data_IF_250158060114
#
_entry.id   IF_250158060114
#
_cell.length_a   1.000
_cell.length_b   1.000
_cell.length_c   1.000
_cell.angle_alpha   90.00
_cell.angle_beta   90.00
_cell.angle_gamma   90.00
#
_symmetry.space_group_name_H-M   'P 1'
#
loop_
_entity.id
_entity.type
_entity.pdbx_description
1 polymer ?
#
# COMPACT_ATOMS: atom_id res chain seq x y z
N UNK A 1 -1.84 1.58 -22.78
CA UNK A 1 -2.26 1.19 -21.55
C UNK A 1 -2.62 2.10 -20.53
N UNK A 2 -3.25 2.11 -19.71
CA UNK A 2 -3.55 3.11 -18.70
C UNK A 2 -3.66 2.27 -17.45
N UNK A 3 -2.54 2.95 -16.88
CA UNK A 3 -1.91 2.15 -15.34
C UNK A 3 -2.23 3.43 -14.04
N UNK A 4 -3.58 2.42 -13.03
CA UNK A 4 -3.65 3.52 -11.89
C UNK A 4 -2.78 2.81 -10.59
N UNK A 5 -2.25 3.48 -10.08
CA UNK A 5 -1.19 3.52 -9.43
C UNK A 5 -2.10 4.24 -7.46
N UNK A 6 -2.50 3.00 -6.57
CA UNK A 6 -2.96 2.96 -5.70
C UNK A 6 -1.82 3.76 -4.45
N UNK A 7 -1.49 5.10 -4.32
CA UNK A 7 -1.30 5.18 -3.24
C UNK A 7 -1.71 5.61 -1.85
N UNK A 8 -1.47 5.93 -0.58
CA UNK A 8 -1.21 6.17 0.97
C UNK A 8 -0.72 6.86 1.67
N UNK A 9 -1.11 8.17 2.10
CA UNK A 9 -0.87 8.65 3.09
C UNK A 9 -0.82 8.23 4.31
N UNK A 10 0.79 8.04 5.09
CA UNK A 10 0.41 7.26 6.21
C UNK A 10 1.10 8.07 7.51
N UNK A 11 1.05 8.07 8.65
CA UNK A 11 2.64 8.55 9.98
C UNK A 11 3.78 7.92 9.28
N UNK A 12 4.69 9.01 9.03
CA UNK A 12 6.21 8.60 8.92
C UNK A 12 6.57 7.82 9.90
N UNK A 13 7.27 6.93 9.15
CA UNK A 13 7.83 5.64 9.83
C UNK A 13 8.61 5.93 10.95
N UNK A 14 9.12 7.20 11.23
CA UNK A 14 10.09 7.59 12.45
C UNK A 14 8.78 8.13 13.69
N UNK A 15 7.80 8.48 13.09
CA UNK A 15 6.85 8.86 14.65
C UNK A 15 6.17 7.27 15.05
N UNK A 16 6.27 7.68 16.38
CA UNK A 16 5.79 5.94 16.81
C UNK A 16 4.46 5.94 16.95
N UNK A 17 3.87 5.16 16.16
CA UNK A 17 2.22 4.74 16.25
C UNK A 17 1.39 4.50 17.34
N UNK A 18 0.25 5.59 17.70
CA UNK A 18 -0.96 5.36 18.63
C UNK A 18 -2.11 5.28 18.37
N UNK A 19 -2.57 4.81 19.06
CA UNK A 19 -4.21 4.49 19.30
C UNK A 19 -4.78 5.73 20.02
N UNK A 20 -5.49 6.82 18.77
CA UNK A 20 -6.51 7.81 19.82
C UNK A 20 -7.13 7.11 20.40
N UNK A 21 -7.59 7.41 21.39
CA UNK A 21 -8.15 6.53 22.52
C UNK A 21 -9.79 7.61 22.98
N UNK A 22 -10.14 8.29 22.24
CA UNK A 22 -11.31 8.87 21.57
C UNK A 22 -12.05 8.27 20.73
N UNK A 23 -11.03 7.82 19.62
CA UNK A 23 -11.88 6.96 18.10
C UNK A 23 -11.48 5.81 18.32
N UNK A 24 -10.24 5.03 18.85
CA UNK A 24 -10.05 3.82 18.79
C UNK A 24 -9.39 3.55 17.67
N UNK A 25 -9.18 5.11 16.68
CA UNK A 25 -8.25 4.97 15.56
C UNK A 25 -6.60 4.97 15.50
N UNK A 26 -5.88 4.45 14.38
CA UNK A 26 -4.53 5.24 14.18
C UNK A 26 -4.32 6.94 14.36
N UNK A 27 -3.52 7.54 15.14
CA UNK A 27 -3.44 8.69 15.48
C UNK A 27 -2.02 9.16 13.76
N UNK A 28 -3.14 9.89 13.52
CA UNK A 28 -2.67 10.71 11.62
C UNK A 28 -2.27 12.43 12.11
N UNK A 29 -2.28 12.48 13.53
CA UNK A 29 -2.49 14.09 13.68
C UNK A 29 -1.07 14.56 13.36
N UNK A 30 0.06 13.18 13.31
CA UNK A 30 1.65 13.53 13.58
C UNK A 30 2.36 14.09 12.00
N UNK A 31 3.55 13.99 11.55
CA UNK A 31 4.45 13.87 10.55
C UNK A 31 3.42 13.09 9.76
N UNK A 32 3.29 12.71 8.08
CA UNK A 32 3.31 11.80 7.36
C UNK A 32 3.82 12.04 6.28
N UNK A 33 3.93 11.04 5.32
CA UNK A 33 4.71 10.67 4.13
C UNK A 33 3.85 9.76 3.33
N UNK A 34 4.20 9.64 1.67
CA UNK A 34 3.46 8.19 1.31
C UNK A 34 4.39 7.19 1.35
N UNK A 35 3.48 6.00 1.59
CA UNK A 35 3.49 4.88 1.87
C UNK A 35 4.73 4.23 1.03
N UNK A 36 5.56 3.92 2.03
CA UNK A 36 6.67 3.14 1.26
C UNK A 36 6.33 1.95 0.63
N UNK A 37 5.74 1.03 0.58
CA UNK A 37 5.47 -0.01 -0.10
C UNK A 37 4.66 0.78 -2.12
N UNK A 38 3.88 1.82 -1.99
CA UNK A 38 3.31 2.91 -2.74
C UNK A 38 4.50 3.11 -3.67
N UNK A 39 5.65 3.48 -3.39
CA UNK A 39 6.75 3.96 -3.88
C UNK A 39 7.33 2.77 -4.57
N UNK A 40 7.48 1.47 -4.32
CA UNK A 40 7.64 0.30 -5.12
C UNK A 40 6.53 0.08 -6.22
N UNK A 41 5.62 0.08 -6.19
CA UNK A 41 4.42 0.23 -6.93
C UNK A 41 4.30 1.24 -8.21
N UNK A 42 4.82 2.66 -8.00
CA UNK A 42 5.21 3.43 -8.72
C UNK A 42 6.08 3.51 -9.67
N UNK A 43 7.10 2.58 -8.88
CA UNK A 43 8.68 2.31 -9.49
C UNK A 43 8.40 1.49 -10.47
N UNK A 44 7.17 0.43 -10.29
CA UNK A 44 7.01 -0.61 -11.43
C UNK A 44 6.26 -0.68 -12.74
N UNK A 45 5.07 0.72 -12.24
CA UNK A 45 4.36 1.65 -12.89
C UNK A 45 5.64 2.09 -14.11
N UNK A 46 6.83 2.67 -13.69
CA UNK A 46 7.68 3.30 -14.76
C UNK A 46 8.25 2.50 -15.36
N UNK A 47 9.14 1.16 -14.71
CA UNK A 47 10.04 0.04 -15.42
C UNK A 47 9.35 -0.27 -16.56
N UNK A 48 7.83 -0.25 -16.47
CA UNK A 48 6.86 -1.19 -17.49
C UNK A 48 6.69 0.03 -18.44
N UNK A 49 6.69 1.40 -18.40
CA UNK A 49 6.61 2.53 -19.33
C UNK A 49 7.85 2.71 -19.84
N UNK A 50 8.94 2.44 -19.37
CA UNK A 50 10.59 2.79 -19.64
C UNK A 50 10.99 1.35 -20.47
N UNK A 51 10.52 0.39 -20.02
CA UNK A 51 10.91 -1.43 -21.07
C UNK A 51 10.39 -1.20 -21.92
N UNK A 52 9.27 -0.86 -22.68
CA UNK A 52 8.51 -0.41 -23.63
C UNK A 52 7.93 -1.88 -24.67
N UNK A 53 7.83 -2.70 -23.59
CA UNK A 53 7.07 -3.95 -24.05
C UNK A 53 5.68 -3.96 -24.63
N UNK A 54 5.36 -3.11 -24.20
CA UNK A 54 3.48 -2.14 -24.64
C UNK A 54 3.85 -0.60 -24.24
N UNK A 55 3.06 0.16 -25.17
CA UNK A 55 2.94 1.51 -24.78
C UNK A 55 2.44 1.74 -23.87
N UNK A 56 2.49 2.23 -22.94
CA UNK A 56 2.18 2.84 -21.40
C UNK A 56 1.65 4.25 -21.84
N UNK A 57 0.09 4.69 -21.96
CA UNK A 57 -0.06 6.03 -22.55
C UNK A 57 -0.49 6.79 -21.04
N UNK A 58 -0.76 6.33 -19.95
CA UNK A 58 -0.94 6.80 -18.86
C UNK A 58 -0.66 6.19 -17.48
N UNK A 59 -0.13 6.93 -16.43
CA UNK A 59 0.12 6.59 -15.03
C UNK A 59 -0.57 7.72 -14.44
N UNK A 60 -1.58 7.06 -13.44
CA UNK A 60 -2.80 8.17 -12.71
C UNK A 60 -1.70 7.60 -11.35
N UNK A 61 -1.65 8.54 -10.24
CA UNK A 61 -2.04 8.21 -9.01
C UNK A 61 -3.15 8.14 -8.37
N UNK A 62 -3.58 7.68 -7.44
CA UNK A 62 -5.00 7.22 -6.94
C UNK A 62 -5.05 7.14 -5.49
N UNK A 63 -5.59 8.57 -4.99
CA UNK A 63 -5.76 8.14 -3.27
C UNK A 63 -7.03 8.38 -2.82
N UNK A 64 -7.79 7.58 -1.30
CA UNK A 64 -9.14 7.89 -0.40
C UNK A 64 -8.47 8.73 0.50
N UNK A 65 -8.71 9.62 0.81
CA UNK A 65 -8.26 10.22 2.12
C UNK A 65 -8.52 11.78 2.19
N UNK A 66 -8.06 12.26 3.53
CA UNK A 66 -8.24 13.56 3.40
C UNK A 66 -7.66 14.86 2.86
N UNK A 67 -8.30 16.22 3.09
CA UNK A 67 -7.49 17.05 2.17
C UNK A 67 -6.05 16.87 2.52
N UNK A 68 -5.64 16.29 3.55
CA UNK A 68 -4.14 16.48 3.43
C UNK A 68 -3.72 15.41 2.88
N UNK A 69 -4.32 14.34 2.93
CA UNK A 69 -3.53 13.20 0.99
C UNK A 69 -2.94 13.69 -0.52
N UNK A 70 -3.09 14.53 -0.51
CA UNK A 70 -2.80 15.43 -1.56
C UNK A 70 -1.27 15.42 -1.99
N UNK A 71 -0.98 15.00 -0.52
CA UNK A 71 0.69 15.47 -0.18
C UNK A 71 1.55 14.07 -0.85
N UNK A 72 0.60 13.18 -0.53
CA UNK A 72 1.47 11.89 -1.35
C UNK A 72 1.24 11.42 -2.72
N UNK A 73 0.05 12.07 -3.37
CA UNK A 73 -0.28 12.55 -4.40
C UNK A 73 1.13 12.97 -5.51
N UNK A 74 1.30 14.16 -4.87
CA UNK A 74 2.34 15.22 -5.34
C UNK A 74 3.91 14.70 -4.94
N UNK A 75 3.69 13.79 -4.18
CA UNK A 75 4.87 13.06 -4.07
C UNK A 75 5.40 11.64 -5.26
N UNK A 76 3.93 10.91 -5.39
CA UNK A 76 3.65 9.79 -6.77
C UNK A 76 4.19 10.46 -7.81
N UNK A 77 3.34 11.85 -8.04
CA UNK A 77 3.77 12.35 -9.23
C UNK A 77 5.30 13.20 -9.61
N UNK A 78 5.84 13.16 -8.62
CA UNK A 78 7.32 13.73 -8.47
C UNK A 78 7.95 12.24 -8.55
N UNK A 79 7.48 11.05 -8.56
CA UNK A 79 8.27 9.97 -9.15
C UNK A 79 7.94 9.85 -10.23
N UNK A 80 6.82 9.96 -11.14
CA UNK A 80 6.89 9.66 -12.39
C UNK A 80 5.35 9.50 -12.85
N UNK A 81 4.21 9.49 -12.10
CA UNK A 81 2.59 9.81 -12.40
C UNK A 81 2.28 11.02 -13.12
N UNK A 82 1.50 10.87 -13.97
CA UNK A 82 1.40 11.73 -15.02
C UNK A 82 0.25 12.91 -14.31
N UNK A 83 -0.64 12.41 -13.77
CA UNK A 83 -1.89 13.09 -12.84
C UNK A 83 -2.22 12.49 -11.86
N UNK A 84 -3.02 13.13 -11.13
CA UNK A 84 -3.70 12.50 -9.48
C UNK A 84 -5.05 12.39 -9.70
N UNK A 85 -5.52 11.19 -9.28
CA UNK A 85 -6.85 11.40 -8.96
C UNK A 85 -7.29 11.35 -7.00
N UNK A 86 -7.69 12.10 -6.50
CA UNK A 86 -8.49 12.13 -4.55
C UNK A 86 -9.64 11.96 -4.86
N UNK A 87 -9.84 10.64 -4.29
CA UNK A 87 -11.35 10.85 -3.69
C UNK A 87 -11.90 11.30 -2.21
N UNK A 88 -12.16 12.28 -1.97
CA UNK A 88 -12.22 12.70 -0.59
C UNK A 88 -13.80 13.01 -0.41
N UNK A 89 -14.00 13.11 0.99
CA UNK A 89 -15.38 13.53 1.57
C UNK A 89 -14.97 12.87 3.23
N UNK A 90 -15.87 13.81 3.98
CA UNK A 90 -16.14 13.57 5.36
C UNK A 90 -16.74 12.45 5.43
N UNK A 91 -17.99 12.03 4.90
CA UNK A 91 -18.63 11.15 5.07
C UNK A 91 -17.81 9.41 4.86
N UNK A 92 -16.74 9.32 4.21
CA UNK A 92 -15.83 8.46 4.36
C UNK A 92 -14.69 8.33 5.13
N UNK A 93 -14.56 9.06 6.02
CA UNK A 93 -13.98 8.59 7.12
C UNK A 93 -14.64 7.58 7.77
N UNK A 94 -13.34 6.10 8.63
CA UNK A 94 -14.28 5.62 9.58
C UNK A 94 -14.34 3.78 8.76
N UNK A 95 -14.16 4.62 6.83
CA UNK A 95 -14.29 2.74 6.48
C UNK A 95 -13.23 2.19 6.76
N UNK A 96 -14.23 0.61 6.74
CA UNK A 96 -12.60 -0.08 7.11
C UNK A 96 -12.36 -0.88 5.72
N UNK A 97 -11.95 -1.64 5.24
CA UNK A 97 -10.83 -2.55 4.09
C UNK A 97 -11.95 -2.38 2.98
N UNK A 98 -13.82 -3.38 3.28
CA UNK A 98 -14.43 -3.70 2.63
C UNK A 98 -15.68 -2.07 2.11
N UNK A 99 -15.55 -1.34 2.66
CA UNK A 99 -15.95 0.28 2.66
C UNK A 99 -14.67 0.88 1.74
N UNK A 100 -13.34 0.69 1.79
CA UNK A 100 -12.88 1.58 1.25
C UNK A 100 -12.26 0.86 0.01
N UNK A 101 -12.18 -0.89 -0.47
CA UNK A 101 -11.91 -1.39 -1.38
C UNK A 101 -13.60 -0.87 -2.19
N UNK A 102 -14.63 -0.94 -1.74
CA UNK A 102 -15.82 -0.20 -2.72
C UNK A 102 -15.84 0.73 -3.20
N UNK A 103 -15.53 2.26 -2.46
CA UNK A 103 -15.40 3.18 -2.57
C UNK A 103 -14.16 3.55 -4.11
N UNK A 104 -13.06 3.06 -3.39
CA UNK A 104 -11.89 3.20 -4.74
C UNK A 104 -12.19 2.39 -5.81
N UNK A 105 -12.96 0.98 -5.58
CA UNK A 105 -13.42 0.64 -6.98
C UNK A 105 -14.18 1.69 -7.60
N UNK A 106 -15.19 2.73 -7.44
CA UNK A 106 -16.04 3.52 -8.00
C UNK A 106 -14.99 4.77 -8.63
N UNK A 107 -14.30 4.64 -8.30
CA UNK A 107 -13.36 5.70 -8.79
C UNK A 107 -12.78 5.14 -10.06
N UNK A 108 -12.47 3.87 -9.49
CA UNK A 108 -11.22 2.83 -10.62
C UNK A 108 -12.22 2.65 -12.14
N UNK A 109 -13.62 2.35 -11.58
CA UNK A 109 -14.78 2.49 -12.66
C UNK A 109 -14.41 3.62 -13.60
N UNK A 110 -14.43 4.31 -13.30
CA UNK A 110 -14.49 5.94 -14.01
C UNK A 110 -12.83 5.93 -15.05
N UNK A 111 -12.32 5.68 -14.36
CA UNK A 111 -10.70 5.57 -14.67
C UNK A 111 -10.53 4.31 -16.37
N UNK A 112 -11.17 3.13 -15.85
CA UNK A 112 -11.28 1.91 -16.50
C UNK A 112 -9.81 1.77 -16.42
N UNK A 113 -8.93 1.55 -15.66
CA UNK A 113 -7.59 1.12 -16.37
C UNK A 113 -7.16 -0.46 -16.35
N UNK A 114 -6.63 -0.32 -17.35
CA UNK A 114 -6.06 -1.75 -17.67
C UNK A 114 -4.91 -2.56 -16.49
N UNK A 115 -4.25 -1.96 -16.04
CA UNK A 115 -3.56 -2.44 -14.79
C UNK A 115 -4.42 -1.30 -13.52
N UNK A 116 -4.24 -2.07 -12.62
CA UNK A 116 -4.34 -1.30 -11.06
C UNK A 116 -2.92 -1.93 -10.18
N UNK A 117 -2.30 -1.31 -10.02
CA UNK A 117 -0.42 -1.37 -8.91
C UNK A 117 -0.90 -0.86 -7.68
N UNK A 118 -0.89 -1.73 -6.51
CA UNK A 118 -0.41 -0.97 -4.93
C UNK A 118 0.58 -1.87 -4.17
N UNK A 119 1.01 -1.00 -3.30
CA UNK A 119 1.99 -1.83 -2.31
C UNK A 119 1.47 -3.00 -1.53
N UNK A 120 1.69 -3.79 -1.30
CA UNK A 120 1.21 -4.93 -0.84
C UNK A 120 0.77 -4.83 0.25
N UNK A 121 0.79 -3.65 1.44
CA UNK A 121 0.65 -3.47 2.56
C UNK A 121 0.71 -1.36 2.72
N UNK A 122 -0.41 -1.09 3.34
CA UNK A 122 0.28 0.33 4.36
C UNK A 122 1.15 0.16 5.39
N UNK A 123 1.81 1.25 5.45
CA UNK A 123 2.80 0.64 6.65
C UNK A 123 1.78 0.93 7.83
N UNK A 124 0.84 1.76 8.17
CA UNK A 124 -0.20 2.20 9.29
C UNK A 124 -0.80 0.86 9.86
N UNK A 125 -1.60 0.35 8.26
CA UNK A 125 -2.50 -0.97 8.51
C UNK A 125 -2.67 -2.16 8.48
N UNK A 126 -1.03 -2.37 7.26
CA UNK A 126 -0.75 -3.52 7.30
C UNK A 126 -1.65 -4.60 7.19
N UNK A 127 -3.08 -4.14 6.35
CA UNK A 127 -3.83 -5.07 6.11
C UNK A 127 -3.62 -6.30 4.77
N UNK A 128 -2.85 -6.40 4.20
CA UNK A 128 -2.41 -7.24 2.95
C UNK A 128 -3.71 -6.95 1.85
N UNK A 129 -4.82 -6.53 2.14
CA UNK A 129 -5.88 -7.33 1.58
C UNK A 129 -6.80 -6.29 0.56
N UNK A 130 -6.05 -5.53 0.47
CA UNK A 130 -7.28 -4.36 -0.48
C UNK A 130 -7.13 -4.56 -1.88
N UNK A 131 -6.31 -5.09 -2.17
CA UNK A 131 -6.12 -5.54 -3.68
C UNK A 131 -6.85 -6.27 -4.13
N UNK A 132 -7.52 -7.48 -3.30
CA UNK A 132 -7.93 -8.54 -3.43
C UNK A 132 -9.49 -7.92 -3.34
N UNK A 133 -9.92 -7.23 -2.19
CA UNK A 133 -11.09 -6.51 -1.82
C UNK A 133 -11.64 -5.40 -3.52
N UNK A 134 -10.43 -4.54 -3.74
CA UNK A 134 -10.51 -4.16 -5.46
C UNK A 134 -10.98 -4.81 -6.61
N UNK A 135 -9.94 -6.04 -6.54
CA UNK A 135 -10.14 -7.14 -7.73
C UNK A 135 -11.66 -7.48 -7.73
N UNK A 136 -12.62 -8.20 -6.70
CA UNK A 136 -13.51 -8.79 -6.32
C UNK A 136 -14.87 -7.75 -7.06
N UNK A 137 -14.77 -5.76 -6.81
CA UNK A 137 -15.80 -5.25 -7.05
C UNK A 137 -15.02 -4.69 -8.31
N UNK A 138 -14.05 -4.76 -9.16
CA UNK A 138 -14.09 -4.51 -10.36
C UNK A 138 -14.07 -5.78 -11.37
N UNK A 139 -14.65 -6.88 -10.78
CA UNK A 139 -14.47 -8.48 -11.55
C UNK A 139 -13.37 -8.64 -12.30
N UNK A 140 -11.82 -8.20 -11.99
CA UNK A 140 -10.93 -8.14 -12.58
C UNK A 140 -10.16 -9.51 -11.63
N UNK A 141 -9.12 -10.21 -12.78
CA UNK A 141 -8.26 -10.97 -11.91
C UNK A 141 -7.30 -10.42 -10.99
N UNK A 142 -6.39 -11.47 -10.00
CA UNK A 142 -5.58 -10.56 -8.90
C UNK A 142 -4.76 -11.45 -8.61
N UNK A 143 -3.55 -10.54 -7.95
CA UNK A 143 -2.00 -11.13 -7.82
C UNK A 143 -1.43 -10.66 -6.73
N UNK A 144 -1.12 -11.06 -5.68
CA UNK A 144 -0.37 -10.38 -4.36
C UNK A 144 0.62 -10.84 -4.11
N UNK A 145 1.78 -9.90 -3.23
CA UNK A 145 2.90 -9.66 -3.44
C UNK A 145 3.46 -10.55 -4.32
N UNK A 146 4.00 -9.52 -5.28
CA UNK A 146 4.44 -9.90 -6.88
C UNK A 146 5.76 -9.06 -6.32
N UNK A 147 6.90 -10.14 -6.76
CA UNK A 147 8.32 -9.45 -6.46
C UNK A 147 8.91 -9.59 -7.67
N UNK A 148 8.03 -10.39 -9.06
CA UNK A 148 8.99 -9.77 -10.28
C UNK A 148 7.43 -9.82 -11.74
N UNK A 149 7.89 -8.98 -12.27
CA UNK A 149 6.66 -8.81 -13.20
C UNK A 149 7.15 -8.26 -14.87
N UNK A 150 6.90 -8.95 -15.58
CA UNK A 150 6.85 -9.00 -16.80
C UNK A 150 5.91 -8.82 -17.46
N UNK A 151 5.82 -7.68 -18.76
CA UNK A 151 4.63 -7.18 -19.13
C UNK A 151 4.68 -7.85 -20.51
N UNK A 152 3.58 -8.14 -21.03
CA UNK A 152 3.54 -8.98 -22.54
C UNK A 152 2.33 -8.15 -22.97
N UNK A 153 2.15 -8.62 -24.21
CA UNK A 153 0.13 -8.14 -24.66
C UNK A 153 -0.81 -8.99 -24.02
N UNK A 154 -1.26 -8.25 -23.62
CA UNK A 154 -2.32 -8.66 -23.14
C UNK A 154 -2.52 -9.17 -21.50
N UNK A 155 -1.00 -9.81 -21.23
CA UNK A 155 -0.90 -10.95 -19.87
C UNK A 155 0.03 -9.94 -19.33
N UNK A 156 0.41 -10.36 -18.01
CA UNK A 156 1.54 -10.21 -17.10
C UNK A 156 1.74 -11.33 -16.84
N UNK A 157 3.59 -11.88 -16.65
CA UNK A 157 3.73 -13.08 -16.03
C UNK A 157 5.06 -12.50 -14.65
N UNK A 158 4.29 -12.75 -14.00
CA UNK A 158 4.81 -12.88 -12.40
C UNK A 158 5.73 -13.74 -11.52
N UNK A 159 6.40 -13.36 -10.89
CA UNK A 159 6.55 -13.88 -9.41
C UNK A 159 6.18 -13.78 -8.34
N UNK A 160 5.63 -14.75 -7.75
CA UNK A 160 4.53 -13.98 -6.35
C UNK A 160 5.75 -14.95 -5.24
N UNK A 161 5.86 -14.01 -4.05
CA UNK A 161 6.45 -14.35 -2.45
C UNK A 161 5.81 -15.67 -1.89
N UNK A 162 6.17 -17.07 -1.75
CA UNK A 162 5.28 -17.60 -1.01
C UNK A 162 6.68 -18.44 0.05
N UNK A 163 5.98 -18.89 0.92
CA UNK A 163 6.81 -19.40 2.75
C UNK A 163 8.01 -20.50 2.08
N UNK A 164 7.15 -21.71 0.81
CA UNK A 164 8.26 -22.44 0.15
C UNK A 164 9.19 -21.59 -1.11
N UNK A 165 9.06 -20.42 -1.28
CA UNK A 165 9.91 -19.79 -2.39
C UNK A 165 8.89 -18.72 -2.96
N UNK A 166 8.65 -19.19 -4.13
CA UNK A 166 7.89 -18.39 -4.91
C UNK A 166 7.42 -19.43 -6.06
N UNK A 167 6.38 -18.57 -6.55
CA UNK A 167 5.22 -18.90 -7.48
C UNK A 167 5.63 -18.22 -9.14
N UNK A 168 5.50 -19.13 -9.99
CA UNK A 168 5.38 -18.37 -11.60
C UNK A 168 3.82 -18.31 -11.88
N UNK A 169 3.28 -16.97 -12.19
CA UNK A 169 1.56 -17.35 -12.58
C UNK A 169 1.58 -15.89 -13.49
N UNK A 170 0.80 -16.29 -14.66
CA UNK A 170 0.79 -15.47 -15.64
C UNK A 170 -1.17 -15.01 -15.18
N UNK A 171 -0.95 -13.89 -15.67
CA UNK A 171 -3.03 -13.01 -15.45
C UNK A 171 -3.33 -12.64 -16.58
N UNK A 172 -3.78 -12.30 -16.64
CA UNK A 172 -4.68 -11.37 -18.25
C UNK A 172 -4.91 -10.18 -17.48
N UNK A 173 -4.97 -9.04 -18.31
CA UNK A 173 -5.22 -8.04 -18.71
C UNK A 173 -6.83 -7.81 -18.85
N UNK A 174 -7.88 -6.54 -18.32
CA UNK A 174 -7.31 -5.71 -17.17
C UNK A 174 -6.65 -6.89 -15.28
N UNK A 175 -6.07 -6.25 -14.67
CA UNK A 175 -5.47 -6.96 -13.65
C UNK A 175 -5.30 -6.12 -12.37
N UNK A 176 -5.34 -6.13 -11.17
CA UNK A 176 -4.95 -5.89 -9.93
C UNK A 176 -3.50 -6.45 -9.21
N UNK A 177 -2.56 -5.79 -9.20
CA UNK A 177 -1.52 -6.37 -8.37
C UNK A 177 -0.68 -5.32 -7.11
N UNK A 178 -0.69 -6.58 -6.39
CA UNK A 178 0.17 -5.79 -4.97
C UNK A 178 1.16 -6.50 -5.26
N UNK A 179 2.80 -5.43 -5.06
CA UNK A 179 3.80 -5.74 -5.55
C UNK A 179 4.24 -5.58 -3.66
N UNK A 180 5.26 -6.33 -4.16
CA UNK A 180 6.02 -6.65 -2.55
C UNK A 180 7.28 -5.47 -2.93
N UNK A 181 8.10 -4.85 -1.19
CA UNK A 181 9.37 -4.27 -1.78
C UNK A 181 10.69 -5.07 -2.56
N UNK A 182 10.69 -6.46 -2.54
CA UNK A 182 11.75 -6.90 -3.20
C UNK A 182 11.23 -6.84 -5.09
N UNK A 183 10.70 -6.25 -5.36
CA UNK A 183 10.31 -5.86 -6.81
C UNK A 183 11.02 -5.09 -7.33
N UNK A 184 11.61 -4.16 -7.04
CA UNK A 184 12.62 -2.67 -7.12
C UNK A 184 13.22 -2.15 -6.80
N UNK A 185 13.87 -1.50 -6.89
CA UNK A 185 15.03 0.06 -5.63
C UNK A 185 13.86 1.08 -6.35
N UNK A 186 13.14 1.84 -5.77
CA UNK A 186 12.20 3.36 -5.94
C UNK A 186 13.27 4.35 -6.32
N UNK A 187 12.93 4.64 -7.27
CA UNK A 187 13.89 6.12 -8.04
C UNK A 187 13.83 7.08 -6.95
N UNK A 188 14.70 8.22 -6.51
CA UNK A 188 14.67 9.68 -5.89
C UNK A 188 14.16 10.63 -6.98
N UNK A 189 13.31 11.16 -6.80
CA UNK A 189 12.61 12.86 -7.75
C UNK A 189 13.81 13.29 -7.66
N UNK A 190 13.76 13.81 -9.16
CA UNK A 190 14.77 15.23 -9.40
C UNK A 190 13.88 16.60 -8.88
N UNK A 191 14.60 17.65 -8.78
CA UNK A 191 14.27 19.08 -7.88
C UNK A 191 13.43 19.80 -8.75
N UNK A 192 13.77 19.24 -10.51
CA UNK A 192 12.98 19.44 -11.60
C UNK A 192 11.52 18.87 -11.30
N UNK A 193 11.26 17.51 -11.02
CA UNK A 193 10.10 16.60 -11.22
C UNK A 193 9.53 17.30 -9.81
N UNK A 194 10.05 17.39 -8.49
CA UNK A 194 9.49 18.01 -6.84
C UNK A 194 8.87 19.28 -7.60
N UNK A 195 9.36 20.03 -8.11
CA UNK A 195 8.72 21.40 -8.24
C UNK A 195 7.86 21.33 -9.38
N UNK A 196 7.71 20.88 -10.31
CA UNK A 196 7.12 20.77 -11.36
C UNK A 196 5.39 19.29 -10.79
N UNK A 197 5.45 19.15 -9.67
CA UNK A 197 4.49 18.15 -9.44
C UNK A 197 3.04 18.51 -9.21
N UNK A 198 3.43 19.78 -8.34
CA UNK A 198 2.08 20.60 -8.09
C UNK A 198 1.39 21.03 -9.29
N UNK A 199 1.88 21.17 -10.17
CA UNK A 199 1.54 21.93 -11.77
C UNK A 199 0.80 20.63 -12.30
N UNK A 200 0.98 19.49 -12.18
CA UNK A 200 0.51 18.58 -12.43
C UNK A 200 -1.49 18.31 -12.64
N UNK A 201 -1.68 18.10 -13.12
CA UNK A 201 -3.37 17.70 -13.15
C UNK A 201 -3.68 17.12 -12.26
N UNK A 202 -4.31 17.37 -11.09
CA UNK A 202 -5.40 16.90 -9.79
C UNK A 202 -6.92 17.01 -10.31
N UNK A 203 -7.36 15.88 -10.28
CA UNK A 203 -8.84 15.71 -10.21
C UNK A 203 -9.20 15.25 -8.76
N UNK A 204 -10.34 15.58 -8.48
CA UNK A 204 -10.81 15.79 -7.14
C UNK A 204 -12.53 15.46 -7.27
N UNK A 205 -12.58 13.92 -6.83
CA UNK A 205 -13.52 13.24 -6.42
C UNK A 205 -14.42 13.54 -5.31
N UNK A 206 -15.87 13.79 -5.09
CA UNK A 206 -16.22 13.15 -3.90
C UNK A 206 -17.68 12.36 -4.70
N UNK A 207 -17.99 11.36 -2.94
CA UNK A 207 -18.61 10.33 -3.64
C UNK A 207 -20.02 10.56 -4.54
N UNK A 208 -20.77 11.23 -4.53
CA UNK A 208 -21.53 11.70 -5.79
C UNK A 208 -21.08 11.61 -6.79
N UNK A 209 -19.86 11.88 -7.59
CA UNK A 209 -19.20 11.92 -8.95
C UNK A 209 -18.93 10.83 -9.06
N UNK A 210 -18.90 9.82 -8.32
CA UNK A 210 -18.96 8.24 -9.06
C UNK A 210 -19.91 7.48 -8.33
N UNK A 211 -20.88 8.09 -7.98
CA UNK A 211 -21.80 7.19 -7.37
C UNK A 211 -21.83 6.05 -6.37
N UNK A 212 -21.24 6.57 -5.00
CA UNK A 212 -21.26 5.55 -3.87
C UNK A 212 -22.28 5.63 -3.50
N UNK A 213 -22.45 4.86 -2.82
CA UNK A 213 -23.69 4.50 -1.76
C UNK A 213 -23.35 4.97 -0.43
N UNK A 214 -23.57 5.88 0.12
CA UNK A 214 -23.46 6.50 1.57
C UNK A 214 -23.53 5.92 2.09
N UNK A 215 -24.61 4.45 2.21
CA UNK A 215 -24.51 3.61 3.60
C UNK A 215 -23.92 2.49 3.39
N UNK A 216 -22.78 2.40 2.83
CA UNK A 216 -21.42 1.81 2.28
C UNK A 216 -20.66 1.89 2.31
N UNK A 217 -19.97 3.13 3.16
CA UNK A 217 -19.07 3.62 3.11
C UNK A 217 -19.54 4.53 4.60
N UNK A 218 -17.72 4.99 4.97
CA UNK A 218 -17.65 5.61 6.03
C UNK A 218 -17.49 4.59 7.74
N UNK A 219 -17.69 4.86 9.01
CA UNK A 219 -18.48 3.95 9.99
C UNK A 219 -19.67 3.14 10.02
N UNK A 220 -20.67 4.08 9.57
CA UNK A 220 -21.90 3.46 9.13
C UNK A 220 -21.93 2.04 8.84
N UNK A 221 -21.16 2.64 7.63
CA UNK A 221 -20.90 1.33 6.40
C UNK A 221 -20.22 0.17 6.12
N UNK A 222 -19.17 0.29 7.24
CA UNK A 222 -18.21 -0.27 7.69
C UNK A 222 -18.65 -1.82 8.34
N UNK A 223 -18.45 -3.06 7.65
CA UNK A 223 -18.86 -4.53 8.49
C UNK A 223 -17.74 -4.80 9.78
N UNK A 224 -16.57 -3.91 9.95
CA UNK A 224 -15.71 -3.87 11.08
C UNK A 224 -15.65 -3.01 11.68
N UNK A 225 -16.42 -3.34 12.87
CA UNK A 225 -15.93 -2.25 14.24
C UNK A 225 -14.45 -2.36 15.05
N UNK A 226 -14.09 -1.37 15.67
CA UNK A 226 -13.00 -2.06 16.49
C UNK A 226 -13.44 -1.99 17.68
N UNK A 227 -13.14 -3.11 18.53
CA UNK A 227 -13.44 -3.35 19.88
C UNK A 227 -12.22 -2.41 20.55
N UNK A 228 -12.34 -3.14 21.60
CA UNK A 228 -11.53 -3.01 23.06
C UNK A 228 -9.99 -3.06 22.79
N UNK A 229 -9.39 -2.07 22.92
CA UNK A 229 -7.39 -2.30 22.28
C UNK A 229 -6.78 -1.89 23.66
N UNK A 230 -5.87 -2.34 23.88
CA UNK A 230 -4.46 -2.06 24.72
C UNK A 230 -3.52 -2.06 24.13
N UNK A 231 -2.39 -1.16 24.99
CA UNK A 231 -1.25 -1.51 24.73
C UNK A 231 -0.45 -3.35 24.89
N UNK A 232 0.56 -3.12 24.02
CA UNK A 232 0.83 -4.68 24.16
C UNK A 232 2.14 -4.49 25.70
N UNK A 233 1.66 -5.73 26.51
CA UNK A 233 2.66 -5.77 27.65
C UNK A 233 3.96 -5.86 27.69
N UNK A 234 4.42 -5.00 28.65
CA UNK A 234 5.51 -4.18 28.28
C UNK A 234 6.95 -5.34 28.24
N UNK A 235 7.80 -5.49 27.06
CA UNK A 235 8.23 -6.29 26.78
C UNK A 235 9.39 -6.24 28.39
N UNK A 236 9.36 -7.92 28.82
CA UNK A 236 10.29 -8.16 29.92
C UNK A 236 12.04 -7.49 29.52
N UNK A 237 12.41 -7.25 31.12
CA UNK A 237 14.07 -6.85 30.32
C UNK A 237 14.75 -8.36 29.93
N UNK A 238 15.75 -8.19 28.93
CA UNK A 238 16.70 -9.22 28.25
C UNK A 238 17.45 -10.09 29.55
N UNK A 239 17.61 -10.87 29.21
CA UNK A 239 18.93 -11.46 30.18
C UNK A 239 20.36 -11.09 29.46
N UNK A 240 21.22 -10.37 30.05
CA UNK A 240 22.57 -9.87 29.80
C UNK A 240 23.18 -11.01 29.81
N UNK A 241 23.97 -11.49 29.29
CA UNK A 241 24.87 -12.74 29.87
C UNK A 241 26.52 -11.82 29.52
N UNK A 242 27.36 -11.22 30.80
CA UNK A 242 28.17 -11.00 30.71
C UNK A 242 29.30 -12.01 31.26
N UNK A 243 30.21 -12.31 30.45
CA UNK A 243 31.31 -13.62 30.75
C UNK A 243 32.86 -13.72 30.28
N UNK A 244 33.61 -13.55 30.59
CA UNK A 244 35.01 -13.40 29.63
C UNK A 244 35.42 -14.50 29.05
N UNK A 245 34.68 -15.69 29.47
CA UNK A 245 34.92 -16.73 28.18
C UNK A 245 33.82 -17.28 27.63
N UNK A 246 34.12 -16.95 26.64
CA UNK A 246 33.69 -17.12 25.26
C UNK A 246 32.74 -18.63 25.01
N UNK A 247 33.56 -19.39 25.30
CA UNK A 247 32.76 -20.89 25.12
C UNK A 247 31.41 -21.09 26.71
N UNK A 248 31.75 -20.51 27.79
CA UNK A 248 30.32 -20.78 28.92
C UNK A 248 29.30 -19.87 28.15
N UNK A 249 29.72 -18.86 27.32
CA UNK A 249 28.95 -17.86 26.84
C UNK A 249 27.82 -18.28 25.72
N UNK A 250 28.60 -19.13 25.29
CA UNK A 250 27.75 -20.04 23.88
C UNK A 250 27.20 -21.04 24.38
N UNK A 251 27.66 -21.76 25.51
CA UNK A 251 27.04 -22.97 25.97
C UNK A 251 25.62 -22.23 26.68
N UNK A 252 25.43 -21.15 27.57
CA UNK A 252 24.73 -20.46 27.77
C UNK A 252 23.38 -20.50 26.98
N UNK A 253 24.11 -19.66 25.69
CA UNK A 253 23.46 -18.69 24.73
C UNK A 253 22.20 -20.15 24.50
N UNK A 254 22.62 -21.55 24.51
CA UNK A 254 22.15 -22.64 23.94
C UNK A 254 21.26 -23.33 24.35
N UNK A 255 21.77 -23.55 25.66
CA UNK A 255 20.68 -23.71 26.81
C UNK A 255 19.25 -22.80 26.65
N UNK A 256 19.69 -21.47 26.38
CA UNK A 256 18.35 -20.80 26.54
C UNK A 256 17.85 -21.02 25.49
N UNK A 257 18.11 -21.67 24.58
CA UNK A 257 17.46 -21.74 23.32
C UNK A 257 16.77 -23.24 23.31
N UNK A 258 17.74 -23.96 23.44
CA UNK A 258 17.22 -25.10 23.93
C UNK A 258 15.77 -25.40 24.89
N UNK A 259 15.98 -24.51 25.90
CA UNK A 259 15.08 -24.44 26.79
C UNK A 259 13.51 -24.05 26.31
N UNK A 260 13.88 -23.02 25.46
CA UNK A 260 12.64 -22.55 24.67
C UNK A 260 11.99 -22.99 23.28
N UNK A 261 12.90 -24.32 23.27
CA UNK A 261 12.29 -24.91 21.67
C UNK A 261 12.77 -23.93 20.86
N UNK A 262 13.69 -23.63 20.39
CA UNK A 262 13.99 -22.27 19.34
C UNK A 262 15.00 -23.03 18.26
N UNK A 263 15.69 -24.15 18.99
CA UNK A 263 16.53 -25.42 18.48
C UNK A 263 16.41 -26.60 18.80
#
# INVERSE_FOLDING_TARGET
MKICVLVKEVPDAAVEKRIDPSTGRMDRSGEKNLNPYDTHAIEAAMQIREGGAVEVDEIVAVTMGPESAVRALHKAVSLGADRSLHLTDAGLAGSDVAATGYALSKALEKEQPDLVLLGQQSDDGECYTIGAVLADHLKMPSLTQVIKMDVQEGALSCERQAEYGYDTVEIELPAVISVGDAINEPRYPSLKAIMGAKKKPLETLAPGDVSIDSSLVGEDGSRVQCGDFHDPPAKASGQVIEDEDTGETVEKIVAWLEERKLI
#
